data_IF_704679455473
#
_entry.id   IF_704679455473
#
_cell.length_a   1.000
_cell.length_b   1.000
_cell.length_c   1.000
_cell.angle_alpha   90.00
_cell.angle_beta   90.00
_cell.angle_gamma   90.00
#
_symmetry.space_group_name_H-M   'P 1'
#
loop_
_entity.id
_entity.type
_entity.pdbx_description
1 polymer ?
#
# COMPACT_ATOMS: atom_id res chain seq x y z
N UNK A 1 -10.87 16.59 -21.35
CA UNK A 1 -9.40 16.49 -20.51
C UNK A 1 -8.43 17.44 -20.50
N UNK A 2 -7.66 17.04 -21.85
CA UNK A 2 -6.65 18.15 -22.86
C UNK A 2 -6.84 19.34 -22.45
N UNK A 3 -8.01 19.89 -23.26
CA UNK A 3 -8.33 21.30 -23.40
C UNK A 3 -8.09 21.80 -22.06
N UNK A 4 -9.14 21.08 -20.77
CA UNK A 4 -9.41 22.10 -19.24
C UNK A 4 -7.86 21.96 -18.56
N UNK A 5 -7.01 21.34 -19.13
CA UNK A 5 -5.54 21.48 -18.01
C UNK A 5 -4.82 22.36 -18.99
N UNK A 6 -5.31 22.37 -20.56
CA UNK A 6 -4.33 23.60 -20.97
C UNK A 6 -5.00 25.31 -20.74
N UNK A 7 -6.21 25.01 -20.01
CA UNK A 7 -6.85 26.39 -19.89
C UNK A 7 -6.86 26.74 -18.08
N UNK A 8 -6.41 25.53 -17.54
CA UNK A 8 -6.05 26.05 -16.07
C UNK A 8 -4.96 25.40 -15.50
N UNK A 9 -3.65 25.72 -16.15
CA UNK A 9 -2.47 25.07 -15.88
C UNK A 9 -1.99 25.38 -14.37
N UNK A 10 -2.02 26.59 -13.90
CA UNK A 10 -1.92 26.62 -12.67
C UNK A 10 -2.49 25.64 -11.79
N UNK A 11 -3.42 25.67 -11.68
CA UNK A 11 -4.55 24.80 -10.71
C UNK A 11 -3.64 23.29 -11.04
N UNK A 12 -3.49 22.85 -11.83
CA UNK A 12 -2.93 21.49 -12.35
C UNK A 12 -1.52 21.26 -11.45
N UNK A 13 -0.97 22.35 -12.13
CA UNK A 13 0.59 22.48 -11.32
C UNK A 13 0.95 23.11 -9.87
N UNK A 14 -0.32 23.48 -9.18
CA UNK A 14 -0.51 23.54 -7.90
C UNK A 14 -0.78 22.05 -7.34
N UNK A 15 -1.91 21.34 -7.74
CA UNK A 15 -2.57 19.99 -7.81
C UNK A 15 -0.76 19.22 -7.78
N UNK A 16 0.23 18.99 -8.89
CA UNK A 16 1.02 18.40 -8.99
C UNK A 16 2.05 18.89 -7.44
N UNK A 17 2.31 19.84 -7.61
CA UNK A 17 3.12 20.70 -5.92
C UNK A 17 2.78 19.21 -5.33
N UNK A 18 1.26 19.71 -4.64
CA UNK A 18 0.97 18.96 -3.76
C UNK A 18 1.39 17.36 -3.57
N UNK A 19 0.88 16.83 -4.65
CA UNK A 19 1.14 15.53 -5.08
C UNK A 19 2.21 15.14 -4.81
N UNK A 20 3.00 15.02 -4.96
CA UNK A 20 4.77 15.82 -5.07
C UNK A 20 5.05 15.69 -3.60
N UNK A 21 4.84 16.99 -2.76
CA UNK A 21 5.31 17.09 -1.67
C UNK A 21 4.63 16.15 -0.56
N UNK A 22 3.18 15.51 -0.92
CA UNK A 22 2.65 14.50 -0.10
C UNK A 22 3.21 13.42 -0.26
N UNK A 23 3.78 12.77 -1.53
CA UNK A 23 4.35 11.87 -1.99
C UNK A 23 6.13 11.66 -1.13
N UNK A 24 6.97 12.69 -1.39
CA UNK A 24 8.08 12.79 -0.53
C UNK A 24 7.49 13.03 0.99
N UNK A 25 6.75 13.70 1.50
CA UNK A 25 6.75 13.02 3.16
C UNK A 25 6.10 11.75 3.49
N UNK A 26 5.72 10.99 2.79
CA UNK A 26 5.36 9.95 3.15
C UNK A 26 6.34 8.81 3.08
N UNK A 27 7.16 9.03 1.47
CA UNK A 27 8.36 8.01 1.64
C UNK A 27 9.71 8.30 2.33
N UNK A 28 10.20 9.49 2.68
CA UNK A 28 10.91 9.94 3.35
C UNK A 28 11.84 9.50 4.71
N UNK A 29 12.68 8.62 4.45
CA UNK A 29 13.16 7.80 5.56
C UNK A 29 11.88 6.41 5.87
N UNK A 30 11.51 6.13 4.88
CA UNK A 30 10.03 5.43 5.05
C UNK A 30 11.00 3.86 5.46
N UNK A 31 11.81 2.98 5.08
CA UNK A 31 12.78 2.48 5.92
C UNK A 31 13.26 2.61 7.67
N UNK A 32 13.38 3.42 7.78
CA UNK A 32 13.88 3.60 9.47
C UNK A 32 12.60 4.24 9.94
N UNK A 33 11.38 4.83 9.53
CA UNK A 33 10.30 4.76 10.35
C UNK A 33 9.28 3.47 10.22
N UNK A 34 9.46 2.80 9.33
CA UNK A 34 7.86 2.04 9.43
C UNK A 34 8.11 0.82 10.42
N UNK A 35 7.61 0.88 11.42
CA UNK A 35 7.27 -0.24 12.18
C UNK A 35 6.98 -1.55 11.68
N UNK A 36 7.43 -2.53 11.96
CA UNK A 36 7.03 -3.84 11.35
C UNK A 36 6.65 -4.59 12.53
N UNK A 37 5.20 -4.71 12.31
CA UNK A 37 4.54 -5.49 13.82
C UNK A 37 3.87 -6.44 13.54
N UNK A 38 3.34 -7.07 14.47
CA UNK A 38 2.43 -8.65 14.39
C UNK A 38 1.66 -8.69 13.09
N UNK A 39 1.20 -7.21 12.75
CA UNK A 39 -0.43 -7.66 11.89
C UNK A 39 0.63 -7.33 10.08
N UNK A 40 1.84 -6.77 10.03
CA UNK A 40 2.45 -6.39 9.11
C UNK A 40 3.15 -8.16 8.66
N UNK A 41 3.70 -8.66 9.85
CA UNK A 41 4.47 -10.03 9.74
C UNK A 41 3.64 -10.87 9.46
N UNK A 42 2.50 -10.96 9.79
CA UNK A 42 1.20 -11.83 9.27
C UNK A 42 1.07 -12.15 8.27
N UNK A 43 0.43 -10.15 7.43
CA UNK A 43 -0.03 -10.10 6.44
C UNK A 43 0.82 -10.25 5.16
N UNK A 44 2.41 -10.05 5.48
CA UNK A 44 3.67 -10.52 4.74
C UNK A 44 3.54 -11.91 4.50
N UNK A 45 3.16 -12.93 5.51
CA UNK A 45 3.32 -14.45 5.90
C UNK A 45 2.10 -14.77 4.83
N UNK A 46 1.22 -14.27 4.92
CA UNK A 46 0.23 -15.02 4.26
C UNK A 46 0.13 -14.40 2.43
N UNK A 47 1.34 -13.14 2.28
CA UNK A 47 1.59 -12.91 1.15
C UNK A 47 2.27 -14.02 0.34
N UNK A 48 3.41 -14.19 1.49
CA UNK A 48 4.22 -15.42 0.61
C UNK A 48 3.82 -17.00 0.31
N UNK A 49 2.46 -17.26 0.93
CA UNK A 49 1.76 -18.46 0.74
C UNK A 49 1.41 -17.92 -0.41
N UNK A 50 0.66 -16.74 -1.02
CA UNK A 50 -0.24 -16.64 -2.43
C UNK A 50 0.81 -16.91 -3.08
N UNK A 51 2.27 -15.85 -2.91
CA UNK A 51 3.14 -16.06 -4.53
C UNK A 51 3.80 -17.42 -4.47
N UNK A 52 3.81 -18.11 -3.42
CA UNK A 52 4.02 -20.13 -3.70
C UNK A 52 3.09 -20.96 -4.27
N UNK A 53 2.01 -20.37 -4.26
CA UNK A 53 0.79 -20.68 -4.84
C UNK A 53 0.13 -21.95 -3.86
N UNK A 54 0.34 -21.79 -2.74
CA UNK A 54 0.25 -22.71 -1.74
C UNK A 54 -1.02 -22.61 -1.13
N UNK A 55 -1.70 -21.13 -0.75
CA UNK A 55 -3.06 -20.79 -0.10
C UNK A 55 -3.71 -19.44 -0.83
N UNK A 56 -4.51 -19.45 -1.08
CA UNK A 56 -5.85 -18.43 -1.89
C UNK A 56 -6.65 -18.20 -0.76
N UNK A 57 -6.81 -17.26 0.12
CA UNK A 57 -7.87 -16.74 1.79
C UNK A 57 -8.77 -16.23 0.64
N UNK A 58 -9.91 -16.92 1.28
CA UNK A 58 -11.49 -16.57 1.12
C UNK A 58 -11.68 -15.53 1.91
N UNK A 59 -10.85 -15.79 3.10
CA UNK A 59 -11.47 -14.28 4.53
C UNK A 59 -10.23 -13.84 4.43
N UNK A 60 -10.12 -12.30 4.46
CA UNK A 60 -9.44 -11.51 4.85
C UNK A 60 -8.36 -11.67 6.44
N UNK A 61 -7.77 -10.73 7.01
CA UNK A 61 -7.27 -10.48 8.51
C UNK A 61 -8.34 -10.36 9.20
N UNK A 62 -7.75 -10.83 10.39
CA UNK A 62 -8.67 -10.47 11.69
C UNK A 62 -8.80 -9.17 12.24
N UNK A 63 -9.80 -8.15 12.66
CA UNK A 63 -10.16 -7.44 13.83
C UNK A 63 -9.86 -7.61 14.93
N UNK A 64 -9.94 -6.68 15.57
CA UNK A 64 -9.58 -5.98 17.09
C UNK A 64 -11.06 -7.19 18.06
N UNK A 65 -12.07 -7.18 16.75
CA UNK A 65 -13.03 -7.69 17.68
C UNK A 65 -12.82 -9.71 17.03
N UNK A 66 -13.18 -10.74 18.10
CA UNK A 66 -12.64 -11.76 18.18
C UNK A 66 -13.56 -12.54 17.03
N UNK A 67 -13.70 -13.18 15.84
CA UNK A 67 -14.32 -13.89 14.69
C UNK A 67 -15.08 -13.03 14.03
N UNK A 68 -14.55 -11.55 14.27
CA UNK A 68 -14.73 -10.92 12.91
C UNK A 68 -13.55 -10.73 11.40
N UNK A 69 -14.13 -11.16 10.53
CA UNK A 69 -13.20 -10.74 9.50
C UNK A 69 -12.94 -9.70 8.45
N UNK A 70 -11.97 -9.16 7.83
CA UNK A 70 -11.97 -8.14 7.16
C UNK A 70 -12.25 -9.45 5.58
N UNK A 71 -12.68 -8.45 4.13
CA UNK A 71 -12.04 -9.14 3.34
C UNK A 71 -11.09 -9.26 2.92
N UNK A 72 -10.57 -10.53 2.18
CA UNK A 72 -9.44 -10.93 1.45
C UNK A 72 -8.63 -10.58 0.74
N UNK A 73 -9.32 -9.15 0.05
CA UNK A 73 -8.82 -8.40 -1.07
C UNK A 73 -7.73 -7.16 -0.67
N UNK A 74 -7.36 -7.35 0.62
CA UNK A 74 -6.72 -6.86 1.47
C UNK A 74 -5.13 -7.74 1.00
N UNK A 75 -5.11 -8.95 1.04
CA UNK A 75 -3.66 -9.79 0.76
C UNK A 75 -3.71 -9.73 -0.74
N UNK A 76 -4.28 -9.76 -1.21
CA UNK A 76 -4.58 -9.56 -3.08
C UNK A 76 -3.78 -8.29 -3.64
N UNK A 77 -4.09 -7.09 -2.72
CA UNK A 77 -3.58 -6.11 -2.96
C UNK A 77 -1.91 -5.71 -2.52
N UNK A 78 -1.36 -6.36 -1.62
CA UNK A 78 -0.11 -6.53 -1.28
C UNK A 78 1.02 -7.20 -2.03
N UNK A 79 0.60 -8.15 -2.66
CA UNK A 79 0.69 -9.45 -3.51
C UNK A 79 1.73 -8.60 -4.28
N UNK A 80 1.33 -8.06 -5.45
CA UNK A 80 2.28 -7.51 -6.50
C UNK A 80 3.11 -6.56 -6.05
N UNK A 81 3.46 -5.78 -4.86
CA UNK A 81 4.41 -5.07 -3.87
C UNK A 81 4.88 -5.89 -3.62
N UNK A 82 4.94 -6.74 -2.74
CA UNK A 82 5.94 -7.80 -2.49
C UNK A 82 6.51 -8.37 -3.46
N UNK A 83 5.85 -8.97 -4.60
CA UNK A 83 6.36 -9.39 -5.46
C UNK A 83 7.49 -8.32 -6.31
N UNK A 84 7.22 -7.37 -6.78
CA UNK A 84 8.36 -6.10 -7.01
C UNK A 84 9.10 -6.00 -5.77
N UNK A 85 8.69 -6.24 -5.13
CA UNK A 85 9.87 -5.76 -3.89
C UNK A 85 10.63 -6.54 -3.59
N UNK A 86 10.94 -8.21 -3.84
CA UNK A 86 11.07 -9.09 -3.48
C UNK A 86 11.35 -9.78 -2.07
N UNK A 87 10.17 -9.62 -1.60
CA UNK A 87 9.73 -9.31 -0.49
C UNK A 87 9.85 -8.81 0.51
N UNK A 88 10.47 -7.42 0.01
CA UNK A 88 11.01 -6.39 1.20
C UNK A 88 9.80 -5.54 1.87
N UNK A 89 9.06 -5.50 2.89
CA UNK A 89 8.18 -4.70 3.11
C UNK A 89 7.97 -3.42 2.99
N UNK A 90 9.49 -2.61 3.10
CA UNK A 90 9.73 -1.16 2.93
C UNK A 90 9.24 -0.90 1.21
N UNK A 91 9.06 -2.17 0.34
CA UNK A 91 8.71 -1.37 -1.12
C UNK A 91 7.51 -1.90 -1.16
N UNK A 92 7.05 -2.76 0.09
CA UNK A 92 5.27 -2.94 -0.25
C UNK A 92 4.56 -1.90 0.51
N UNK A 93 5.34 -1.23 1.95
CA UNK A 93 4.79 0.09 2.53
C UNK A 93 5.00 1.09 1.42
N UNK A 94 6.03 1.21 0.97
CA UNK A 94 6.12 2.61 0.22
C UNK A 94 4.81 2.57 -0.99
N UNK A 95 4.41 1.78 -1.89
CA UNK A 95 3.18 1.41 -2.66
C UNK A 95 2.09 1.60 -1.83
N UNK A 96 1.79 0.86 -0.58
CA UNK A 96 0.62 1.52 0.07
C UNK A 96 0.67 2.90 0.62
N UNK A 97 1.84 3.56 0.84
CA UNK A 97 1.58 4.75 1.00
C UNK A 97 0.77 5.58 0.61
N UNK A 98 1.91 5.14 -1.29
CA UNK A 98 1.26 6.45 -2.19
C UNK A 98 0.23 6.03 -2.90
N UNK A 99 -0.52 5.15 -2.69
CA UNK A 99 -2.14 4.79 -3.44
C UNK A 99 -3.32 4.75 -2.22
N UNK A 100 -2.68 4.59 -0.86
CA UNK A 100 -3.79 5.06 -0.03
C UNK A 100 -3.61 6.58 0.37
N UNK A 101 -5.38 6.76 0.72
CA UNK A 101 -5.61 8.35 0.97
C UNK A 101 -5.45 8.02 2.62
N UNK A 102 -6.03 7.04 3.71
CA UNK A 102 -5.76 6.46 5.12
C UNK A 102 -4.15 6.90 5.45
N UNK A 103 -4.41 6.56 6.71
CA UNK A 103 -3.19 6.52 7.87
C UNK A 103 -3.47 4.93 9.08
#
# INVERSE_FOLDING_TARGET
MIKEIKENKIIYLFLLVILLASAFFRLYRVEALLGFHYDQGRDALKVQEILALKDFPAIGPTTGIAGLFLGPFWFYLLVPFYWLGRGSPVVAASFISLFDVGA
#
